data_IF_329659911811
#
_entry.id   IF_329659911811
#
_cell.length_a   1.000
_cell.length_b   1.000
_cell.length_c   1.000
_cell.angle_alpha   90.00
_cell.angle_beta   90.00
_cell.angle_gamma   90.00
#
_symmetry.space_group_name_H-M   'P 1'
#
loop_
_entity.id
_entity.type
_entity.pdbx_description
1 polymer ?
#
# COMPACT_ATOMS: atom_id res chain seq x y z
N UNK A 1 61.60 6.70 18.82
CA UNK A 1 60.44 6.90 19.49
C UNK A 1 60.08 7.75 18.35
N UNK A 2 59.58 7.49 17.25
CA UNK A 2 58.68 7.73 16.09
C UNK A 2 56.94 7.79 15.95
N UNK A 3 55.78 8.63 16.87
CA UNK A 3 55.02 8.44 16.34
C UNK A 3 54.11 8.71 15.16
N UNK A 4 53.85 7.46 14.70
CA UNK A 4 53.10 7.48 13.13
C UNK A 4 51.44 8.12 13.54
N UNK A 5 51.30 8.85 12.80
CA UNK A 5 50.28 9.53 13.22
C UNK A 5 49.20 8.79 11.60
N UNK A 6 48.52 7.81 11.74
CA UNK A 6 47.40 7.44 10.99
C UNK A 6 46.21 8.99 9.93
N UNK A 7 47.12 9.44 9.04
CA UNK A 7 46.44 10.28 8.34
C UNK A 7 45.25 9.81 7.25
N UNK A 8 44.26 9.84 7.20
CA UNK A 8 43.30 9.30 6.60
C UNK A 8 42.91 9.48 4.76
N UNK A 9 44.69 9.33 4.05
CA UNK A 9 44.28 9.32 2.88
C UNK A 9 43.72 7.94 1.92
N UNK A 10 42.49 8.52 1.76
CA UNK A 10 41.56 8.22 0.52
C UNK A 10 42.34 7.62 -0.12
N UNK A 11 42.36 6.33 -1.19
CA UNK A 11 43.02 5.71 -1.90
C UNK A 11 42.20 5.90 -3.17
N UNK A 12 43.32 7.13 -3.59
CA UNK A 12 42.92 7.56 -5.19
C UNK A 12 43.26 6.59 -5.83
N UNK A 13 43.02 5.18 -6.56
CA UNK A 13 43.44 4.73 -7.45
C UNK A 13 43.46 5.78 -8.96
N UNK A 14 44.59 5.96 -9.45
CA UNK A 14 45.11 6.53 -10.40
C UNK A 14 44.38 5.19 -11.62
N UNK A 15 43.22 5.48 -12.33
CA UNK A 15 43.01 4.76 -13.15
C UNK A 15 44.02 4.82 -14.58
N UNK A 16 44.82 3.70 -14.63
CA UNK A 16 46.12 3.95 -15.85
C UNK A 16 45.12 4.27 -17.31
N UNK A 17 46.33 5.00 -17.98
CA UNK A 17 45.57 5.23 -19.33
C UNK A 17 45.08 4.11 -20.66
N UNK A 18 43.56 3.37 -20.65
CA UNK A 18 43.85 2.23 -21.30
C UNK A 18 42.18 1.53 -20.09
N UNK A 19 42.08 1.89 -19.53
CA UNK A 19 40.48 1.39 -19.14
C UNK A 19 39.03 1.98 -19.64
N UNK A 20 38.47 1.22 -20.71
CA UNK A 20 37.23 2.84 -20.77
C UNK A 20 36.48 2.53 -19.50
N UNK A 21 36.22 3.46 -19.26
CA UNK A 21 35.33 3.32 -17.76
C UNK A 21 33.48 3.71 -18.51
N UNK A 22 33.06 2.29 -18.13
CA UNK A 22 31.90 1.67 -18.61
C UNK A 22 30.43 2.30 -18.47
N UNK A 23 31.03 3.16 -17.43
CA UNK A 23 29.44 4.15 -17.04
C UNK A 23 30.51 5.57 -16.27
N UNK A 24 30.03 6.71 -16.85
CA UNK A 24 30.10 8.16 -17.02
C UNK A 24 29.20 8.52 -15.76
N UNK A 25 29.53 9.61 -14.68
CA UNK A 25 28.38 10.13 -14.04
C UNK A 25 27.59 10.86 -14.76
N UNK A 26 28.22 11.25 -15.73
CA UNK A 26 27.18 12.11 -16.93
C UNK A 26 26.20 10.97 -18.19
N UNK A 27 26.57 10.09 -17.60
CA UNK A 27 25.18 9.67 -18.91
C UNK A 27 24.02 9.68 -18.19
N UNK A 28 22.68 10.46 -18.94
CA UNK A 28 21.63 10.50 -18.73
C UNK A 28 21.01 9.23 -19.08
N UNK A 29 19.64 8.96 -18.94
CA UNK A 29 18.73 7.97 -19.76
C UNK A 29 18.79 8.39 -21.12
N UNK A 30 18.49 10.03 -21.15
CA UNK A 30 18.60 9.98 -22.75
C UNK A 30 19.52 9.87 -23.85
N UNK A 31 20.71 10.12 -23.50
CA UNK A 31 21.99 9.97 -23.90
C UNK A 31 22.30 8.04 -24.06
N UNK A 32 21.66 7.56 -23.26
CA UNK A 32 22.05 6.07 -23.02
C UNK A 32 21.10 5.32 -23.78
N UNK A 33 19.66 5.86 -23.46
CA UNK A 33 18.60 4.88 -23.84
C UNK A 33 17.47 5.87 -24.36
N UNK A 34 17.69 6.77 -25.85
CA UNK A 34 16.86 8.06 -25.67
C UNK A 34 14.96 6.88 -25.86
N UNK A 35 15.02 6.01 -25.91
CA UNK A 35 13.53 5.32 -26.66
C UNK A 35 13.05 5.57 -25.20
N UNK A 36 13.64 4.75 -23.97
CA UNK A 36 13.01 4.77 -22.88
C UNK A 36 12.76 6.00 -21.73
N UNK A 37 13.81 7.48 -22.74
CA UNK A 37 13.55 8.16 -22.06
C UNK A 37 12.42 9.40 -22.47
N UNK A 38 12.09 9.01 -24.09
CA UNK A 38 11.00 9.28 -24.44
C UNK A 38 9.77 8.59 -24.11
N UNK A 39 9.65 7.41 -23.81
CA UNK A 39 8.25 7.21 -22.70
C UNK A 39 8.13 7.51 -21.39
N UNK A 40 9.44 7.88 -20.48
CA UNK A 40 9.32 8.63 -19.20
C UNK A 40 8.68 10.29 -19.56
N UNK A 41 9.28 10.56 -20.80
CA UNK A 41 8.91 11.90 -21.00
C UNK A 41 7.44 12.40 -21.39
N UNK A 42 6.94 11.37 -21.92
CA UNK A 42 5.58 11.56 -22.14
C UNK A 42 4.47 11.22 -21.23
N UNK A 43 5.32 9.97 -20.38
CA UNK A 43 4.60 9.79 -18.83
C UNK A 43 4.18 10.60 -18.25
N UNK A 44 5.63 11.89 -17.84
CA UNK A 44 5.67 12.95 -17.28
C UNK A 44 4.64 13.54 -17.34
N UNK A 45 4.62 13.95 -18.82
CA UNK A 45 3.84 14.99 -19.46
C UNK A 45 2.05 14.63 -19.42
N UNK A 46 1.56 13.37 -19.58
CA UNK A 46 0.69 12.57 -18.95
C UNK A 46 0.18 12.83 -17.93
N UNK A 47 1.11 13.19 -16.30
CA UNK A 47 0.58 13.03 -15.13
C UNK A 47 0.40 14.43 -14.78
N UNK A 48 1.43 15.21 -15.23
CA UNK A 48 1.26 16.89 -15.58
C UNK A 48 -0.29 17.00 -16.05
N UNK A 49 -0.57 16.90 -16.82
CA UNK A 49 -1.53 17.58 -17.80
C UNK A 49 -2.92 16.95 -17.43
N UNK A 50 -3.29 15.49 -16.94
CA UNK A 50 -4.46 14.66 -16.60
C UNK A 50 -4.34 15.08 -14.90
N UNK A 51 -5.91 15.22 -15.03
CA UNK A 51 -6.74 15.03 -13.38
C UNK A 51 -6.89 13.75 -13.09
N UNK A 52 -5.91 13.19 -11.98
CA UNK A 52 -5.99 11.59 -11.65
C UNK A 52 -6.47 11.33 -10.53
N UNK A 53 -7.60 10.98 -11.00
CA UNK A 53 -8.89 10.20 -9.38
C UNK A 53 -8.40 8.77 -9.42
N UNK A 54 -7.66 8.18 -9.63
CA UNK A 54 -7.42 6.37 -9.25
C UNK A 54 -7.21 6.51 -8.17
N UNK A 55 -8.26 6.14 -7.12
CA UNK A 55 -7.79 5.75 -5.86
C UNK A 55 -6.99 5.76 -5.37
N UNK A 56 -5.76 4.54 -6.04
CA UNK A 56 -4.53 4.04 -5.32
C UNK A 56 -3.76 4.74 -5.69
N UNK A 57 -3.59 6.13 -6.91
CA UNK A 57 -2.34 6.22 -6.98
C UNK A 57 -2.47 7.63 -6.14
N UNK A 58 -1.25 8.29 -6.43
CA UNK A 58 -0.19 9.20 -5.31
C UNK A 58 0.76 9.67 -6.37
N UNK A 59 1.39 11.19 -6.12
CA UNK A 59 2.33 11.16 -6.52
C UNK A 59 3.62 11.47 -5.16
N UNK A 60 4.41 10.51 -5.35
CA UNK A 60 5.99 10.88 -4.29
C UNK A 60 6.79 11.93 -4.26
N UNK A 61 7.34 12.35 -3.25
CA UNK A 61 7.90 13.64 -3.11
C UNK A 61 9.14 13.01 -4.08
N UNK A 62 10.21 14.65 -4.24
CA UNK A 62 11.10 14.22 -5.06
C UNK A 62 12.15 13.69 -4.41
N UNK A 63 11.87 14.01 -2.81
CA UNK A 63 13.24 13.58 -2.17
C UNK A 63 13.01 11.66 -2.01
N UNK A 64 11.48 11.23 -2.28
CA UNK A 64 10.88 10.20 -2.33
C UNK A 64 11.64 9.23 -3.38
N UNK A 65 11.71 10.13 -4.53
CA UNK A 65 11.97 9.36 -5.82
C UNK A 65 13.91 9.93 -5.91
N UNK A 66 14.71 10.44 -5.36
CA UNK A 66 15.57 10.98 -5.15
C UNK A 66 16.59 9.59 -4.60
N UNK A 67 15.75 8.85 -3.11
CA UNK A 67 16.21 8.16 -2.78
C UNK A 67 16.08 6.88 -3.64
N UNK A 68 14.62 6.47 -4.09
CA UNK A 68 14.73 5.61 -5.24
C UNK A 68 15.98 5.52 -6.11
N UNK A 69 15.84 6.59 -6.60
CA UNK A 69 17.46 6.36 -7.47
C UNK A 69 18.84 6.65 -6.80
N UNK A 70 19.09 6.07 -5.90
CA UNK A 70 20.25 6.11 -4.78
C UNK A 70 21.09 4.78 -5.16
N UNK A 71 22.55 5.34 -5.11
CA UNK A 71 22.78 4.19 -5.11
C UNK A 71 23.44 2.71 -3.97
N UNK A 72 22.02 2.72 -3.23
CA UNK A 72 21.31 1.62 -2.40
C UNK A 72 21.20 0.41 -3.07
N UNK A 73 20.65 0.77 -4.79
CA UNK A 73 19.97 0.01 -5.52
C UNK A 73 21.16 -1.02 -5.68
N UNK A 74 22.40 -1.12 -5.61
CA UNK A 74 23.85 -1.63 -5.81
C UNK A 74 23.88 -2.50 -4.49
N UNK A 75 23.53 -2.06 -3.13
CA UNK A 75 23.40 -3.06 -2.38
C UNK A 75 22.99 -4.68 -2.20
N UNK A 76 22.99 -5.62 -1.79
CA UNK A 76 23.05 -6.44 -1.52
C UNK A 76 22.50 -7.00 -0.14
N UNK A 77 21.94 -7.05 0.48
CA UNK A 77 21.19 -6.88 2.13
C UNK A 77 20.51 -8.01 2.67
N UNK A 78 20.64 -9.29 2.34
CA UNK A 78 19.79 -10.56 2.64
C UNK A 78 19.99 -10.43 4.72
N UNK A 79 18.61 -11.02 4.84
CA UNK A 79 19.17 -11.08 6.82
C UNK A 79 18.04 -9.59 6.84
N UNK A 80 18.33 -9.32 8.12
CA UNK A 80 18.35 -7.96 8.80
C UNK A 80 19.02 -7.42 9.42
N UNK A 81 18.35 -5.89 10.08
CA UNK A 81 19.83 -5.06 10.64
C UNK A 81 20.67 -6.10 11.65
N UNK A 82 22.01 -5.55 11.44
CA UNK A 82 22.56 -6.19 12.84
C UNK A 82 22.97 -8.07 12.69
N UNK A 83 22.07 -8.42 11.56
CA UNK A 83 21.76 -9.88 11.25
C UNK A 83 21.91 -10.48 9.55
N UNK A 84 23.10 -10.07 8.84
CA UNK A 84 22.77 -9.98 7.75
C UNK A 84 23.48 -11.03 7.20
N UNK A 85 23.04 -11.75 6.26
CA UNK A 85 24.35 -12.83 5.17
C UNK A 85 25.80 -12.20 4.66
N UNK A 86 25.66 -11.10 4.47
CA UNK A 86 26.66 -10.37 3.40
C UNK A 86 27.07 -8.98 4.10
N UNK A 87 28.74 -8.43 3.66
CA UNK A 87 29.16 -7.94 4.66
C UNK A 87 29.09 -6.81 4.18
N UNK A 88 29.52 -5.47 4.74
CA UNK A 88 29.00 -3.61 3.98
C UNK A 88 28.11 -3.51 4.63
N UNK A 89 27.18 -3.63 5.03
CA UNK A 89 25.52 -3.48 5.15
C UNK A 89 25.43 -2.35 6.53
N UNK A 90 26.54 -1.53 7.15
CA UNK A 90 26.68 -0.92 8.20
C UNK A 90 25.90 0.57 7.89
N UNK A 91 25.70 0.35 6.95
CA UNK A 91 25.21 2.29 6.44
C UNK A 91 23.17 1.81 6.02
N UNK A 92 23.13 0.53 5.36
CA UNK A 92 21.79 0.18 4.88
C UNK A 92 21.16 0.00 6.34
N UNK A 93 21.33 -0.89 7.18
CA UNK A 93 21.04 -1.49 8.71
C UNK A 93 20.63 -0.03 8.98
N UNK A 94 21.47 0.99 9.52
CA UNK A 94 20.98 2.51 9.77
C UNK A 94 19.58 2.73 8.91
N UNK A 95 19.72 2.97 7.74
CA UNK A 95 18.27 3.07 6.67
C UNK A 95 17.23 2.22 7.08
N UNK A 96 17.33 0.68 6.97
CA UNK A 96 16.78 0.25 7.32
C UNK A 96 15.73 0.05 8.66
N UNK A 97 16.31 0.22 9.80
CA UNK A 97 15.94 0.93 11.05
C UNK A 97 15.39 1.91 11.15
N UNK A 98 16.15 3.31 10.50
CA UNK A 98 14.96 4.55 10.28
C UNK A 98 13.70 3.92 9.84
N UNK A 99 13.62 3.47 9.06
CA UNK A 99 12.41 2.96 8.11
C UNK A 99 11.03 2.54 9.23
N UNK A 100 12.00 1.29 9.98
CA UNK A 100 11.08 1.18 11.01
C UNK A 100 10.86 1.42 12.05
N UNK A 101 11.84 2.74 12.84
CA UNK A 101 11.34 3.67 13.79
C UNK A 101 10.41 4.54 13.79
N UNK A 102 10.58 4.60 12.26
CA UNK A 102 9.67 5.91 11.54
C UNK A 102 8.39 5.51 12.01
N UNK A 103 7.99 3.85 11.24
CA UNK A 103 6.73 3.44 11.19
C UNK A 103 6.29 3.04 12.44
N UNK A 104 6.82 2.68 13.34
CA UNK A 104 6.58 2.70 14.80
C UNK A 104 6.08 4.00 15.68
N UNK A 105 6.89 5.33 15.22
CA UNK A 105 6.41 6.44 15.31
C UNK A 105 5.28 6.73 14.88
N UNK A 106 5.24 6.38 13.72
CA UNK A 106 3.72 7.08 13.13
C UNK A 106 2.32 6.56 13.34
N UNK A 107 2.45 5.12 13.55
CA UNK A 107 1.27 4.69 13.77
C UNK A 107 0.94 3.25 15.09
N UNK A 108 2.18 3.46 15.91
CA UNK A 108 2.04 2.03 17.00
C UNK A 108 1.70 3.68 18.27
N UNK A 109 3.05 4.56 18.31
CA UNK A 109 3.50 5.35 19.36
C UNK A 109 1.79 6.17 19.65
N UNK A 110 1.16 6.55 18.86
CA UNK A 110 -0.15 7.53 18.80
C UNK A 110 -1.20 6.57 19.20
N UNK A 111 -1.55 5.20 18.98
CA UNK A 111 -2.25 4.09 19.84
C UNK A 111 -1.56 3.47 20.99
N UNK A 112 -0.66 3.97 21.56
CA UNK A 112 -0.09 3.41 22.53
C UNK A 112 0.46 2.03 22.97
N UNK A 113 0.51 1.45 21.40
CA UNK A 113 1.00 -0.07 21.36
C UNK A 113 2.30 -0.58 21.38
N UNK A 114 2.77 -2.08 21.45
CA UNK A 114 4.13 -2.07 20.59
C UNK A 114 3.54 -3.36 19.73
N UNK A 115 4.31 -2.95 18.51
CA UNK A 115 4.30 -4.11 17.52
C UNK A 115 5.56 -4.25 16.87
N UNK A 116 6.26 -5.22 16.79
CA UNK A 116 7.20 -5.63 15.74
C UNK A 116 6.72 -4.92 14.18
N UNK A 117 7.99 -4.48 13.41
CA UNK A 117 7.99 -4.15 12.17
C UNK A 117 8.89 -4.35 11.11
N UNK A 118 8.30 -5.16 10.31
CA UNK A 118 8.87 -5.51 8.85
C UNK A 118 8.79 -4.25 7.30
N UNK A 119 9.98 -3.83 7.06
CA UNK A 119 9.82 -3.17 5.93
C UNK A 119 10.58 -3.54 4.34
N UNK A 120 10.40 -4.54 4.74
CA UNK A 120 10.97 -5.68 3.25
C UNK A 120 10.27 -6.12 2.20
N UNK A 121 8.95 -5.99 2.77
CA UNK A 121 8.26 -6.26 1.41
C UNK A 121 7.99 -5.21 0.34
N UNK A 122 8.06 -6.10 -0.94
CA UNK A 122 8.33 -5.69 -2.31
C UNK A 122 6.85 -4.79 -2.56
N UNK A 123 6.06 -5.41 -2.08
CA UNK A 123 4.61 -5.07 -2.30
C UNK A 123 3.62 -4.74 -1.34
N UNK A 124 2.40 -4.85 -1.52
CA UNK A 124 1.13 -4.93 -0.26
C UNK A 124 0.75 -6.34 -0.06
N UNK A 125 0.51 -6.97 -1.46
CA UNK A 125 0.58 -8.61 -2.12
C UNK A 125 1.67 -9.48 -1.77
N UNK A 126 2.73 -8.88 -1.69
CA UNK A 126 3.87 -9.70 -0.57
C UNK A 126 3.81 -9.80 0.56
N UNK A 127 3.61 -8.64 1.10
CA UNK A 127 3.01 -8.46 2.56
C UNK A 127 2.48 -9.45 3.18
N UNK A 128 0.96 -9.33 2.35
CA UNK A 128 -0.19 -10.00 2.32
C UNK A 128 -0.04 -11.63 2.56
N UNK A 129 0.99 -11.99 1.64
CA UNK A 129 1.11 -13.46 1.18
C UNK A 129 2.44 -13.85 2.18
N UNK A 130 3.11 -13.03 3.07
CA UNK A 130 4.29 -13.25 3.72
C UNK A 130 3.50 -13.79 5.25
N UNK A 131 2.55 -12.80 5.45
CA UNK A 131 1.96 -13.34 6.50
C UNK A 131 0.87 -14.33 6.50
N UNK A 132 0.41 -14.84 5.64
CA UNK A 132 -0.38 -16.07 5.09
C UNK A 132 0.96 -17.37 5.44
N UNK A 133 1.95 -17.26 4.66
CA UNK A 133 2.90 -18.26 4.48
C UNK A 133 3.54 -18.12 6.55
N UNK A 134 3.21 -17.40 6.80
CA UNK A 134 4.01 -17.57 8.21
C UNK A 134 3.00 -18.02 9.50
N UNK A 135 1.73 -17.74 9.04
CA UNK A 135 1.05 -18.18 10.51
C UNK A 135 -0.26 -19.48 9.98
N UNK A 136 -0.24 -19.78 8.30
CA UNK A 136 -1.10 -20.81 7.53
C UNK A 136 -0.72 -22.02 7.09
N UNK A 137 -1.27 -22.87 7.28
CA UNK A 137 -1.38 -24.14 6.27
C UNK A 137 -2.05 -23.83 5.17
N UNK A 138 -1.60 -24.64 4.19
CA UNK A 138 -2.55 -24.80 2.98
C UNK A 138 -3.14 -25.43 3.17
N UNK A 139 -4.83 -25.08 2.95
CA UNK A 139 -6.29 -25.43 3.09
C UNK A 139 -6.24 -25.08 4.22
N UNK A 140 -6.01 -23.97 4.87
CA UNK A 140 -6.53 -23.32 6.34
C UNK A 140 -7.42 -22.60 5.73
N UNK A 141 -8.47 -22.05 6.56
CA UNK A 141 -10.22 -21.33 6.22
C UNK A 141 -9.42 -19.92 6.68
N UNK A 142 -9.50 -19.05 5.82
CA UNK A 142 -9.51 -17.41 5.40
C UNK A 142 -10.84 -16.62 5.29
N UNK A 143 -11.21 -15.54 5.95
CA UNK A 143 -12.49 -14.86 5.47
C UNK A 143 -11.79 -13.50 5.01
N UNK A 144 -12.44 -12.91 4.12
CA UNK A 144 -12.16 -11.65 3.35
C UNK A 144 -13.65 -11.05 3.34
N UNK A 145 -13.13 -9.58 2.92
CA UNK A 145 -14.70 -8.63 2.01
C UNK A 145 -14.40 -9.40 0.45
N UNK A 146 -15.37 -9.79 0.03
CA UNK A 146 -15.86 -10.00 -1.34
C UNK A 146 -15.06 -9.14 -2.36
N UNK A 147 -14.31 -9.52 -3.28
CA UNK A 147 -14.08 -9.00 -4.57
C UNK A 147 -15.18 -8.12 -5.16
N UNK A 148 -15.79 -8.47 -5.39
CA UNK A 148 -16.95 -8.07 -6.31
C UNK A 148 -17.77 -6.69 -5.27
N UNK A 149 -17.34 -6.84 -3.94
CA UNK A 149 -18.08 -5.70 -3.00
C UNK A 149 -17.06 -5.15 -1.78
N UNK A 150 -15.45 -4.85 -2.72
CA UNK A 150 -14.55 -4.05 -2.76
C UNK A 150 -13.40 -4.30 -2.22
N UNK A 151 -13.32 -5.86 -1.94
CA UNK A 151 -12.09 -6.48 -1.58
C UNK A 151 -10.90 -6.35 -2.22
N UNK A 152 -10.08 -6.96 -1.92
CA UNK A 152 -8.17 -6.64 -2.66
C UNK A 152 -8.83 -8.56 -3.32
N UNK A 153 -7.53 -8.63 -4.66
CA UNK A 153 -7.15 -9.49 -4.92
C UNK A 153 -6.47 -11.23 -3.55
N UNK A 154 -5.66 -10.08 -3.22
CA UNK A 154 -5.16 -11.10 -1.89
C UNK A 154 -6.19 -11.60 -0.83
N UNK A 155 -7.35 -11.14 -0.92
CA UNK A 155 -8.55 -11.01 0.05
C UNK A 155 -8.93 -12.97 -0.14
N UNK A 156 -8.66 -13.57 -1.28
CA UNK A 156 -9.21 -14.50 -1.68
C UNK A 156 -9.71 -15.05 -3.13
N UNK A 157 -9.45 -13.52 -3.94
CA UNK A 157 -10.00 -13.84 -5.06
C UNK A 157 -9.56 -15.61 -5.86
N UNK A 158 -9.74 -16.14 -6.39
CA UNK A 158 -9.76 -17.62 -7.19
C UNK A 158 -8.28 -17.86 -7.87
N UNK A 159 -7.91 -16.80 -8.39
CA UNK A 159 -7.03 -16.92 -9.33
C UNK A 159 -5.52 -16.46 -8.42
N UNK A 160 -5.75 -15.38 -7.46
CA UNK A 160 -4.70 -15.23 -6.70
C UNK A 160 -4.06 -16.40 -5.58
N UNK A 161 -3.35 -16.39 -5.43
CA UNK A 161 -2.40 -17.29 -4.32
C UNK A 161 -3.32 -17.46 -3.34
N UNK A 162 -4.24 -16.70 -2.67
CA UNK A 162 -4.98 -16.39 -1.23
C UNK A 162 -6.06 -17.39 -1.95
N UNK A 163 -6.62 -17.34 -2.70
CA UNK A 163 -7.83 -18.09 -3.64
C UNK A 163 -7.22 -19.88 -3.58
N UNK A 164 -5.97 -19.92 -3.95
CA UNK A 164 -5.59 -20.70 -4.66
C UNK A 164 -5.15 -22.13 -3.74
N UNK A 165 -4.47 -21.93 -2.55
CA UNK A 165 -3.90 -22.46 -1.50
C UNK A 165 -4.85 -22.78 -0.38
N UNK A 166 -5.95 -21.47 0.16
CA UNK A 166 -6.54 -21.47 1.18
C UNK A 166 -8.51 -21.60 0.91
N UNK A 167 -8.97 -22.25 1.76
CA UNK A 167 -10.70 -22.38 1.95
C UNK A 167 -10.98 -20.95 2.19
N UNK A 168 -11.53 -20.39 1.03
CA UNK A 168 -11.92 -19.05 1.29
C UNK A 168 -13.46 -18.69 1.38
N UNK A 169 -13.71 -18.14 2.88
CA UNK A 169 -15.38 -17.25 3.39
C UNK A 169 -15.27 -16.29 2.64
N UNK A 170 -16.14 -15.64 2.02
CA UNK A 170 -16.46 -14.45 1.88
C UNK A 170 -16.86 -14.03 2.42
N UNK A 171 -17.11 -12.68 2.97
CA UNK A 171 -18.45 -11.88 3.32
C UNK A 171 -18.43 -10.91 2.66
N UNK A 172 -19.49 -9.87 2.92
CA UNK A 172 -20.10 -8.72 1.75
C UNK A 172 -20.84 -7.90 2.64
N UNK A 173 -21.22 -7.18 1.93
CA UNK A 173 -22.45 -5.80 2.58
C UNK A 173 -23.58 -6.16 2.48
N UNK A 174 -24.51 -5.44 3.62
CA UNK A 174 -25.94 -5.21 3.84
C UNK A 174 -26.35 -4.68 2.74
N UNK A 175 -28.09 -4.54 3.04
CA UNK A 175 -28.44 -3.43 2.02
C UNK A 175 -28.67 -2.29 2.04
N UNK A 176 -27.37 -1.34 2.63
CA UNK A 176 -27.45 -0.52 3.02
C UNK A 176 -25.81 -0.26 2.41
N UNK A 177 -25.38 -1.34 1.40
CA UNK A 177 -23.77 -1.49 1.17
C UNK A 177 -23.31 -1.09 2.30
N UNK A 178 -23.05 -1.21 3.29
CA UNK A 178 -22.08 -1.70 4.41
C UNK A 178 -21.93 -2.57 4.87
N UNK A 179 -20.44 -3.24 5.35
CA UNK A 179 -19.90 -4.10 5.74
C UNK A 179 -20.93 -4.74 6.93
N UNK A 180 -21.69 -6.06 6.69
CA UNK A 180 -22.65 -6.87 7.38
C UNK A 180 -22.05 -7.14 8.45
N UNK A 181 -21.62 -6.76 9.43
CA UNK A 181 -20.47 -7.31 10.78
C UNK A 181 -21.28 -8.72 11.02
N UNK A 182 -23.11 -8.79 11.33
CA UNK A 182 -23.58 -10.27 11.92
C UNK A 182 -23.37 -10.89 10.93
N UNK A 183 -23.60 -10.71 10.15
CA UNK A 183 -22.88 -11.78 8.64
C UNK A 183 -21.93 -12.25 8.57
N UNK A 184 -21.15 -11.14 9.19
CA UNK A 184 -19.17 -11.37 9.51
C UNK A 184 -19.18 -12.59 10.70
N UNK A 185 -19.89 -12.31 12.12
CA UNK A 185 -19.78 -12.96 12.96
C UNK A 185 -20.40 -14.44 12.54
N UNK A 186 -21.27 -14.79 12.37
CA UNK A 186 -22.32 -15.53 11.72
C UNK A 186 -21.13 -16.66 11.35
N UNK A 187 -20.87 -15.75 10.09
CA UNK A 187 -19.47 -17.27 9.46
C UNK A 187 -18.83 -17.10 9.80
N UNK A 188 -17.81 -16.67 10.71
CA UNK A 188 -16.68 -16.76 11.32
C UNK A 188 -16.82 -18.14 12.92
N UNK A 189 -18.20 -18.28 13.18
CA UNK A 189 -18.69 -19.00 13.65
C UNK A 189 -18.99 -20.20 12.94
N UNK A 190 -19.51 -20.26 12.20
CA UNK A 190 -19.56 -21.74 10.99
C UNK A 190 -18.48 -21.99 10.54
N UNK A 191 -17.09 -21.43 10.01
CA UNK A 191 -16.49 -21.51 9.45
C UNK A 191 -14.85 -21.93 10.52
N UNK A 192 -15.14 -21.27 11.07
CA UNK A 192 -13.73 -21.08 12.16
C UNK A 192 -12.43 -20.81 11.27
N UNK A 193 -12.38 -19.55 10.71
CA UNK A 193 -11.48 -19.09 10.41
C UNK A 193 -9.93 -19.19 10.73
N UNK A 194 -8.88 -19.42 10.56
CA UNK A 194 -7.45 -19.06 11.00
C UNK A 194 -7.21 -17.88 10.88
N UNK A 195 -7.71 -16.89 9.82
CA UNK A 195 -7.29 -15.19 9.45
C UNK A 195 -8.93 -14.79 8.97
N UNK A 196 -9.33 -13.74 9.88
CA UNK A 196 -10.21 -12.97 9.15
C UNK A 196 -9.56 -11.30 8.74
N UNK A 197 -9.61 -11.30 7.36
CA UNK A 197 -8.76 -9.73 6.88
C UNK A 197 -9.87 -8.83 6.58
N UNK A 198 -9.76 -7.78 7.29
CA UNK A 198 -10.47 -6.37 7.18
C UNK A 198 -9.68 -5.69 6.48
N UNK A 199 -10.22 -4.82 5.57
CA UNK A 199 -9.53 -4.05 4.58
C UNK A 199 -10.55 -4.03 3.18
N UNK A 200 -9.90 -2.85 2.67
CA UNK A 200 -10.66 -3.14 1.31
C UNK A 200 -10.29 -1.72 -0.11
N UNK A 201 -10.03 -2.28 -1.10
CA UNK A 201 -9.93 -1.59 -2.10
C UNK A 201 -10.32 -0.50 -2.90
N UNK A 202 -12.22 -0.82 -2.13
CA UNK A 202 -12.97 0.07 -3.13
C UNK A 202 -14.21 0.07 -2.57
N UNK A 203 -14.35 0.40 -0.96
CA UNK A 203 -15.08 0.57 0.14
C UNK A 203 -15.18 2.17 0.71
N UNK A 204 -16.03 2.80 0.71
CA UNK A 204 -16.37 4.48 0.92
C UNK A 204 -16.27 4.92 1.99
N UNK A 205 -17.10 3.47 3.09
CA UNK A 205 -17.13 3.74 4.53
C UNK A 205 -16.35 3.69 5.76
N UNK A 206 -16.44 4.32 6.96
CA UNK A 206 -15.51 4.02 7.92
C UNK A 206 -15.74 2.14 8.09
N UNK A 207 -14.14 1.72 8.55
CA UNK A 207 -13.98 -0.10 9.07
C UNK A 207 -14.25 0.24 10.27
N UNK A 208 -14.94 -0.72 10.87
CA UNK A 208 -15.03 -0.82 12.64
C UNK A 208 -14.35 -2.03 12.93
N UNK A 209 -12.84 -1.39 12.96
CA UNK A 209 -11.38 -2.58 13.43
C UNK A 209 -12.01 -2.98 14.60
N UNK A 210 -12.42 -2.48 15.77
CA UNK A 210 -13.02 -3.20 17.11
C UNK A 210 -13.92 -4.19 16.77
N UNK A 211 -14.83 -3.83 16.01
CA UNK A 211 -15.64 -4.63 16.04
C UNK A 211 -15.52 -6.49 15.29
N UNK A 212 -14.35 -6.15 14.28
CA UNK A 212 -13.66 -6.86 13.22
C UNK A 212 -12.68 -7.94 14.58
N UNK A 213 -12.08 -7.62 15.26
CA UNK A 213 -11.15 -7.92 16.43
C UNK A 213 -12.09 -8.70 17.70
N UNK A 214 -13.26 -8.21 18.00
CA UNK A 214 -14.07 -9.52 18.86
C UNK A 214 -14.82 -10.29 18.03
N UNK A 215 -14.76 -10.41 17.10
CA UNK A 215 -15.50 -11.64 15.87
C UNK A 215 -14.25 -12.22 15.70
N UNK A 216 -13.37 -12.10 15.50
CA UNK A 216 -12.13 -12.89 14.78
C UNK A 216 -11.52 -13.53 16.22
N UNK A 217 -11.29 -12.92 17.62
CA UNK A 217 -10.79 -13.51 18.73
C UNK A 217 -12.00 -14.38 19.69
N UNK A 218 -13.13 -14.11 19.10
CA UNK A 218 -14.17 -15.12 19.73
C UNK A 218 -14.15 -16.20 19.29
N UNK A 219 -14.01 -16.41 17.87
CA UNK A 219 -13.61 -17.68 17.46
C UNK A 219 -12.10 -18.44 17.42
N UNK A 220 -11.01 -17.58 17.90
CA UNK A 220 -9.69 -18.09 17.99
C UNK A 220 -8.74 -17.40 16.49
N UNK A 221 -9.22 -17.06 15.87
CA UNK A 221 -8.47 -16.58 14.43
C UNK A 221 -8.16 -14.76 14.69
N UNK A 222 -7.08 -14.96 13.60
CA UNK A 222 -6.18 -13.69 14.08
C UNK A 222 -7.00 -12.75 13.34
N UNK A 223 -6.88 -11.63 13.52
CA UNK A 223 -7.13 -10.18 13.08
C UNK A 223 -6.22 -9.78 12.11
N UNK A 224 -6.25 -9.75 10.83
CA UNK A 224 -5.25 -9.24 9.78
C UNK A 224 -5.92 -8.02 9.45
N UNK A 225 -5.14 -6.61 9.65
CA UNK A 225 -5.90 -5.25 8.89
C UNK A 225 -4.92 -5.11 7.39
N UNK A 226 -5.25 -5.11 6.16
CA UNK A 226 -4.75 -4.74 5.08
C UNK A 226 -5.19 -3.37 4.89
N UNK A 227 -4.72 -1.95 5.61
CA UNK A 227 -5.01 -0.95 5.71
C UNK A 227 -4.30 -0.04 4.65
N UNK A 228 -3.92 -0.59 3.51
CA UNK A 228 -3.20 -0.14 2.04
C UNK A 228 -4.04 1.38 1.76
N UNK A 229 -5.13 1.09 1.49
CA UNK A 229 -5.85 2.16 1.11
C UNK A 229 -5.75 3.01 2.07
N UNK A 230 -6.05 2.98 3.29
CA UNK A 230 -6.29 4.13 4.70
C UNK A 230 -5.06 4.53 4.81
N UNK A 231 -3.98 3.95 4.59
CA UNK A 231 -2.80 4.15 5.86
C UNK A 231 -1.87 5.38 5.86
N UNK A 232 -2.54 6.54 4.81
CA UNK A 232 -1.92 8.19 5.34
C UNK A 232 -3.35 8.49 6.01
N UNK A 233 -4.87 7.91 5.76
CA UNK A 233 -5.45 8.82 6.56
C UNK A 233 -5.45 8.78 7.95
N UNK A 234 -5.13 6.92 8.11
CA UNK A 234 -4.89 6.37 9.99
C UNK A 234 -3.19 7.37 10.23
N UNK A 235 -2.40 7.49 9.43
CA UNK A 235 -1.36 8.19 10.16
C UNK A 235 -1.80 9.79 10.31
N UNK A 236 -2.29 10.75 9.11
CA UNK A 236 -3.23 12.08 9.61
C UNK A 236 -4.11 11.95 10.64
N UNK A 237 -4.76 10.89 11.22
CA UNK A 237 -5.32 10.55 12.76
C UNK A 237 -7.16 11.03 12.14
N UNK A 238 -7.13 10.72 10.66
CA UNK A 238 -8.60 11.24 10.44
C UNK A 238 -9.55 10.30 9.99
N UNK A 239 -8.89 8.65 10.01
CA UNK A 239 -9.55 7.48 9.67
C UNK A 239 -9.37 6.64 11.26
N UNK A 240 -10.38 5.48 11.43
CA UNK A 240 -9.92 4.84 12.07
C UNK A 240 -8.70 4.11 11.96
N UNK A 241 -8.32 3.83 13.34
CA UNK A 241 -6.80 3.01 13.43
C UNK A 241 -6.91 1.79 14.06
N UNK A 242 -6.55 0.47 13.02
CA UNK A 242 -6.78 -1.16 13.77
C UNK A 242 -5.39 -1.26 14.62
N UNK A 243 -4.03 -0.66 15.06
CA UNK A 243 -3.81 -0.72 16.30
C UNK A 243 -4.22 -0.54 17.38
N UNK A 244 -3.94 -1.56 18.14
CA UNK A 244 -4.67 -1.55 19.21
C UNK A 244 -6.21 -2.82 19.26
N UNK A 245 -6.67 -3.03 17.99
CA UNK A 245 -6.86 -4.33 17.69
C UNK A 245 -6.73 -5.55 16.82
N UNK A 246 -5.69 -5.18 15.83
CA UNK A 246 -5.52 -5.96 14.45
C UNK A 246 -4.15 -6.66 15.76
N UNK A 247 -4.25 -7.88 15.26
CA UNK A 247 -2.86 -9.16 15.57
C UNK A 247 -2.03 -8.93 14.45
N UNK A 248 -2.72 -8.38 13.19
CA UNK A 248 -1.55 -8.41 12.39
C UNK A 248 -2.38 -6.59 11.34
N UNK A 249 -1.53 -6.26 10.73
CA UNK A 249 -1.10 -4.59 10.09
C UNK A 249 -0.58 -5.07 8.97
N UNK A 250 -1.14 -4.98 7.48
CA UNK A 250 -0.49 -5.00 6.41
C UNK A 250 -0.66 -3.41 5.70
N UNK A 251 0.38 -3.15 4.69
CA UNK A 251 -0.21 -1.99 4.23
C UNK A 251 0.93 -1.94 2.77
N UNK A 252 0.84 -0.97 1.75
CA UNK A 252 1.41 -0.47 0.70
C UNK A 252 1.74 0.61 1.36
N UNK A 253 3.16 1.44 0.82
CA UNK A 253 3.36 2.59 1.10
C UNK A 253 2.75 3.83 0.14
N UNK A 254 2.74 3.60 -1.27
CA UNK A 254 2.51 3.96 -2.56
C UNK A 254 0.55 5.10 -2.75
N UNK A 255 0.24 4.53 -1.61
CA UNK A 255 -1.45 4.84 -1.88
C UNK A 255 -1.47 6.18 -0.80
N UNK A 256 -2.68 6.09 -0.09
CA UNK A 256 -2.39 7.74 0.72
C UNK A 256 -1.42 8.12 1.40
N UNK A 257 -0.61 7.19 1.88
CA UNK A 257 1.05 7.27 2.98
C UNK A 257 1.73 8.25 1.43
N UNK A 258 1.80 7.98 -0.06
CA UNK A 258 2.18 8.80 -0.24
C UNK A 258 4.01 9.01 -0.58
N UNK A 259 4.22 7.17 -0.57
CA UNK A 259 6.05 7.13 -0.65
C UNK A 259 5.97 6.18 -1.53
N UNK A 260 7.18 5.52 -1.72
CA UNK A 260 7.25 4.51 -2.72
C UNK A 260 6.59 3.03 -2.54
N UNK A 261 6.76 2.80 -4.18
CA UNK A 261 5.82 1.61 -4.59
C UNK A 261 6.62 0.17 -3.34
N UNK A 262 5.97 0.04 -2.68
CA UNK A 262 6.36 -1.44 -1.66
C UNK A 262 4.94 -1.65 -0.61
N UNK A 263 5.31 -2.18 0.32
CA UNK A 263 4.92 -3.15 1.50
C UNK A 263 5.27 -2.51 2.88
N UNK A 264 4.57 -2.55 3.94
CA UNK A 264 5.19 -3.12 5.44
C UNK A 264 3.70 -4.15 6.21
N UNK A 265 4.77 -4.57 6.76
CA UNK A 265 4.12 -5.47 7.70
C UNK A 265 3.90 -5.11 9.53
N UNK A 266 3.11 -4.92 9.86
CA UNK A 266 2.96 -4.51 11.62
C UNK A 266 2.33 -5.98 12.35
N UNK A 267 3.12 -6.69 13.12
CA UNK A 267 2.80 -7.79 13.86
C UNK A 267 2.48 -7.38 15.47
N UNK A 268 2.44 -8.57 15.88
CA UNK A 268 2.11 -8.96 17.56
C UNK A 268 4.03 -9.08 17.79
N UNK A 269 4.25 -8.59 19.17
CA UNK A 269 5.69 -9.08 19.17
C UNK A 269 5.94 -10.77 18.91
N UNK A 270 5.11 -11.33 19.82
CA UNK A 270 5.57 -13.13 19.41
C UNK A 270 5.08 -13.47 18.07
N UNK A 271 4.45 -12.44 17.27
CA UNK A 271 4.39 -13.12 15.98
C UNK A 271 5.87 -13.03 14.84
N UNK A 272 6.51 -12.05 15.47
CA UNK A 272 7.70 -11.40 15.21
C UNK A 272 8.55 -12.13 14.03
N UNK A 273 9.19 -13.31 15.02
CA UNK A 273 10.45 -14.18 14.26
C UNK A 273 9.17 -15.06 13.27
N UNK A 274 8.23 -15.41 13.18
CA UNK A 274 7.47 -16.01 12.14
C UNK A 274 7.44 -15.43 11.12
N UNK A 275 6.59 -13.90 11.07
CA UNK A 275 6.77 -13.32 10.05
C UNK A 275 7.91 -12.65 9.19
N UNK A 276 9.54 -12.91 10.48
CA UNK A 276 10.23 -11.95 9.46
C UNK A 276 10.50 -13.60 9.01
N UNK A 277 11.18 -14.50 9.31
CA UNK A 277 11.25 -15.82 8.40
C UNK A 277 10.25 -15.88 7.26
N UNK A 278 9.38 -15.68 7.49
CA UNK A 278 8.11 -16.21 6.14
C UNK A 278 8.54 -14.77 4.79
N UNK A 279 9.00 -13.72 5.22
CA UNK A 279 9.69 -12.48 4.71
C UNK A 279 10.79 -12.96 3.91
N UNK A 280 12.22 -13.21 5.22
CA UNK A 280 13.32 -13.66 4.29
C UNK A 280 13.45 -14.83 5.27
N UNK A 281 13.67 -15.94 4.69
CA UNK A 281 14.54 -16.80 3.27
C UNK A 281 12.69 -17.24 2.76
N UNK A 282 11.76 -17.11 3.50
CA UNK A 282 10.26 -17.85 3.24
C UNK A 282 10.16 -17.02 1.51
N UNK A 283 9.73 -16.14 1.45
CA UNK A 283 9.13 -15.20 -0.05
C UNK A 283 10.28 -14.32 -0.64
N UNK A 284 10.99 -13.65 -0.33
CA UNK A 284 12.18 -12.64 -0.89
C UNK A 284 13.45 -13.27 0.00
N UNK A 285 14.42 -13.19 -1.62
CA UNK A 285 15.76 -12.52 -1.19
C UNK A 285 16.14 -11.35 -0.68
N UNK A 286 16.97 -10.99 -1.05
CA UNK A 286 17.92 -9.85 -1.25
C UNK A 286 16.67 -8.12 -0.77
N UNK A 287 16.49 -7.80 0.31
CA UNK A 287 15.27 -6.68 -0.37
C UNK A 287 16.51 -5.46 -1.05
N UNK A 288 14.71 -4.43 -1.23
CA UNK A 288 15.05 -3.68 -2.17
C UNK A 288 15.92 -2.61 -0.97
N UNK A 289 16.92 -2.29 -0.94
CA UNK A 289 17.59 -0.98 -0.12
C UNK A 289 17.06 0.10 -0.32
N UNK A 290 17.55 0.53 -1.59
CA UNK A 290 16.59 1.92 -2.05
C UNK A 290 15.51 2.42 -1.80
N UNK A 291 14.39 1.10 -1.89
CA UNK A 291 13.03 1.45 -1.66
C UNK A 291 12.90 1.51 -0.72
N UNK A 292 13.39 0.85 0.63
CA UNK A 292 13.87 1.25 2.12
C UNK A 292 14.24 2.71 2.67
N UNK A 293 15.14 2.50 1.95
CA UNK A 293 15.68 4.64 1.99
C UNK A 293 14.26 5.14 1.36
N UNK A 294 13.86 4.93 0.66
CA UNK A 294 12.41 5.65 0.14
C UNK A 294 10.75 5.94 1.01
N UNK A 295 11.28 4.68 1.48
CA UNK A 295 9.83 4.29 2.76
C UNK A 295 10.19 5.14 3.61
N UNK A 296 11.72 4.98 3.97
CA UNK A 296 12.53 5.93 5.14
C UNK A 296 11.99 7.28 5.24
N UNK A 297 12.10 8.00 4.30
CA UNK A 297 11.66 9.34 3.76
C UNK A 297 10.63 9.67 3.76
N UNK A 298 9.64 8.85 3.39
CA UNK A 298 8.29 8.95 2.69
C UNK A 298 7.65 9.04 4.71
N UNK A 299 8.02 8.62 5.42
CA UNK A 299 7.63 7.73 6.68
C UNK A 299 7.68 9.23 7.74
N UNK A 300 8.93 9.51 6.98
CA UNK A 300 9.77 10.80 7.78
C UNK A 300 8.53 12.29 7.40
N UNK A 301 8.58 12.03 6.15
CA UNK A 301 7.05 13.40 5.65
C UNK A 301 5.85 13.54 6.58
N UNK A 302 5.43 11.91 6.53
CA UNK A 302 4.23 11.66 7.31
C UNK A 302 4.21 11.89 8.83
N UNK A 303 5.43 12.26 9.56
CA UNK A 303 5.57 12.39 10.56
C UNK A 303 5.16 14.10 10.80
N UNK A 304 5.30 14.77 9.70
CA UNK A 304 5.72 16.25 9.50
C UNK A 304 4.14 16.59 9.77
N UNK A 305 3.87 17.70 10.59
CA UNK A 305 2.48 18.02 10.69
C UNK A 305 1.55 18.32 9.68
N UNK A 306 2.07 18.49 8.52
CA UNK A 306 1.71 19.38 7.18
C UNK A 306 1.13 18.10 6.56
N UNK A 307 1.18 16.97 7.11
CA UNK A 307 0.70 15.69 6.44
C UNK A 307 -0.52 15.27 7.14
N UNK A 308 -1.10 15.92 8.14
CA UNK A 308 -2.24 16.04 8.90
C UNK A 308 -3.20 16.53 7.86
N UNK A 309 -3.03 18.25 7.82
CA UNK A 309 -3.40 19.10 6.68
C UNK A 309 -4.02 17.95 5.55
N UNK A 310 -2.61 17.66 5.08
CA UNK A 310 -2.84 17.09 3.67
C UNK A 310 -3.81 15.83 3.83
N UNK A 311 -4.46 15.13 4.72
CA UNK A 311 -4.97 13.96 4.99
C UNK A 311 -6.78 14.38 4.95
N UNK A 312 -6.52 15.74 6.02
CA UNK A 312 -8.01 16.39 5.70
C UNK A 312 -8.73 16.95 4.78
N UNK A 313 -7.74 17.46 4.09
CA UNK A 313 -7.78 18.34 2.90
C UNK A 313 -8.46 16.99 1.78
N UNK A 314 -8.09 15.65 1.73
CA UNK A 314 -8.05 14.56 1.19
C UNK A 314 -9.80 13.73 1.46
N UNK A 315 -10.07 13.89 2.38
CA UNK A 315 -11.45 13.64 3.14
C UNK A 315 -12.24 14.86 2.51
N UNK A 316 -11.99 16.20 3.09
CA UNK A 316 -12.91 17.44 2.59
C UNK A 316 -12.95 17.36 0.76
N UNK A 317 -11.96 17.22 -0.04
CA UNK A 317 -11.93 16.95 -1.49
C UNK A 317 -13.13 15.52 -1.98
N UNK A 318 -12.91 14.36 -1.72
CA UNK A 318 -13.14 13.15 -1.07
C UNK A 318 -14.99 13.28 -1.48
N UNK A 319 -15.51 13.99 -0.28
CA UNK A 319 -16.56 14.35 -0.02
C UNK A 319 -17.48 15.25 -0.72
N UNK A 320 -16.87 16.73 -0.78
CA UNK A 320 -17.07 17.39 -2.04
C UNK A 320 -17.36 16.54 -3.30
N UNK A 321 -16.30 16.14 -3.74
CA UNK A 321 -16.64 15.37 -5.14
C UNK A 321 -17.69 14.14 -5.07
N UNK A 322 -18.13 13.77 -4.04
CA UNK A 322 -19.33 13.23 -4.04
C UNK A 322 -20.48 13.82 -3.97
N UNK A 323 -20.39 14.72 -3.24
CA UNK A 323 -21.73 15.37 -3.02
C UNK A 323 -21.93 16.11 -4.37
N UNK A 324 -21.12 16.73 -5.20
CA UNK A 324 -21.23 17.11 -6.39
C UNK A 324 -21.73 16.12 -7.27
N UNK A 325 -21.22 14.69 -7.65
CA UNK A 325 -21.53 14.00 -8.27
C UNK A 325 -23.28 13.79 -7.70
N UNK A 326 -23.92 13.63 -6.72
CA UNK A 326 -25.22 13.39 -6.76
C UNK A 326 -25.73 14.36 -6.90
N UNK A 327 -25.56 15.50 -6.90
CA UNK A 327 -26.27 16.88 -7.09
C UNK A 327 -26.74 16.87 -8.79
N UNK A 328 -25.69 16.46 -9.20
CA UNK A 328 -26.02 16.18 -10.78
C UNK A 328 -26.21 15.06 -11.39
N UNK A 329 -27.02 13.90 -10.18
CA UNK A 329 -28.35 12.76 -10.52
C UNK A 329 -27.29 11.86 -10.45
N UNK A 330 -25.60 11.55 -10.58
CA UNK A 330 -24.95 10.22 -10.25
C UNK A 330 -25.49 9.07 -8.95
N UNK A 331 -24.82 8.45 -8.62
CA UNK A 331 -25.62 7.55 -7.78
C UNK A 331 -23.86 6.96 -6.96
N UNK A 332 -23.83 7.36 -5.77
CA UNK A 332 -22.42 6.75 -5.36
C UNK A 332 -23.03 5.53 -4.26
N UNK A 333 -22.12 4.79 -4.41
CA UNK A 333 -22.41 3.52 -3.41
C UNK A 333 -21.85 3.86 -2.11
N UNK A 334 -22.90 3.33 -1.12
CA UNK A 334 -23.11 3.61 -0.21
C UNK A 334 -23.68 4.67 0.34
N UNK A 335 -24.27 5.78 -0.57
CA UNK A 335 -24.44 7.18 -0.74
C UNK A 335 -23.92 8.33 -0.49
N UNK A 336 -22.84 8.06 -0.36
CA UNK A 336 -21.32 9.08 0.15
C UNK A 336 -20.47 8.52 0.16
N UNK A 337 -19.20 9.31 0.96
CA UNK A 337 -17.60 8.65 1.20
C UNK A 337 -17.41 9.20 2.57
N UNK A 338 -16.71 8.24 3.53
CA UNK A 338 -16.32 8.72 4.53
C UNK A 338 -14.35 8.21 4.43
N UNK A 339 -14.33 8.25 3.49
CA UNK A 339 -12.69 7.97 3.60
C UNK A 339 -12.27 8.68 2.08
N UNK A 340 -11.08 8.79 1.35
CA UNK A 340 -10.87 9.12 0.17
C UNK A 340 -10.98 8.40 -1.39
N UNK A 341 -11.99 7.12 -1.13
CA UNK A 341 -12.59 6.57 -1.98
C UNK A 341 -14.15 6.34 -2.39
N UNK A 342 -14.37 6.61 -3.30
CA UNK A 342 -15.91 6.39 -3.99
C UNK A 342 -16.07 5.46 -4.87
N UNK A 343 -17.31 4.68 -5.23
CA UNK A 343 -17.45 3.64 -6.72
C UNK A 343 -18.76 5.04 -6.62
N UNK A 344 -18.46 5.39 -8.57
CA UNK A 344 -19.91 5.88 -8.90
C UNK A 344 -20.83 4.57 -9.29
N UNK A 345 -21.75 4.58 -9.13
CA UNK A 345 -22.93 3.72 -10.03
C UNK A 345 -23.62 3.90 -11.07
N UNK A 346 -23.11 3.17 -12.20
CA UNK A 346 -23.31 4.16 -13.83
C UNK A 346 -24.43 3.52 -14.70
N UNK A 347 -25.39 2.41 -13.74
CA UNK A 347 -26.14 2.21 -14.37
C UNK A 347 -27.57 2.70 -14.50
N UNK A 348 -28.21 4.53 -13.97
CA UNK A 348 -28.87 5.19 -14.20
C UNK A 348 -28.59 5.90 -15.31
N UNK A 349 -26.86 5.81 -16.01
CA UNK A 349 -26.86 7.20 -17.23
C UNK A 349 -26.30 5.66 -17.69
N UNK A 350 -27.25 4.39 -17.88
CA UNK A 350 -27.58 3.56 -18.97
C UNK A 350 -25.64 3.41 -19.75
N UNK A 351 -24.89 3.91 -19.09
CA UNK A 351 -23.17 3.51 -19.66
C UNK A 351 -22.75 2.51 -18.70
N UNK A 352 -21.82 1.89 -19.26
CA UNK A 352 -20.55 0.90 -18.89
C UNK A 352 -19.81 1.36 -18.25
N UNK A 353 -19.02 0.65 -17.26
CA UNK A 353 -17.97 1.31 -16.37
C UNK A 353 -16.48 1.75 -17.50
N UNK A 354 -16.47 0.25 -18.47
CA UNK A 354 -15.17 0.47 -19.86
C UNK A 354 -15.85 1.58 -20.52
N UNK A 355 -16.87 2.11 -20.89
CA UNK A 355 -17.08 2.96 -21.91
C UNK A 355 -16.92 4.78 -21.10
N UNK A 356 -17.22 5.08 -19.62
CA UNK A 356 -16.87 6.27 -18.95
C UNK A 356 -15.77 6.05 -18.83
N UNK A 357 -14.34 5.04 -18.32
CA UNK A 357 -13.05 5.12 -18.71
C UNK A 357 -12.84 5.54 -19.76
N UNK A 358 -13.11 5.17 -20.53
CA UNK A 358 -12.91 5.36 -22.30
C UNK A 358 -12.86 7.05 -22.73
N UNK A 359 -14.33 7.19 -22.35
CA UNK A 359 -14.42 8.85 -22.48
C UNK A 359 -13.70 9.60 -21.62
N UNK A 360 -13.73 9.42 -20.06
CA UNK A 360 -12.60 10.47 -19.33
C UNK A 360 -11.46 10.60 -19.52
N UNK A 361 -10.80 9.65 -19.77
CA UNK A 361 -9.25 9.63 -20.61
C UNK A 361 -9.43 10.17 -21.49
N UNK A 362 -10.31 10.19 -22.63
CA UNK A 362 -9.91 11.23 -23.81
C UNK A 362 -10.39 12.50 -23.57
N UNK A 363 -10.95 12.86 -22.45
CA UNK A 363 -11.18 14.20 -21.87
C UNK A 363 -9.65 14.43 -20.67
N UNK A 364 -8.88 13.57 -20.75
CA UNK A 364 -7.45 13.82 -19.56
C UNK A 364 -8.22 13.92 -18.19
N UNK A 365 -8.97 12.65 -18.00
CA UNK A 365 -9.81 12.47 -16.43
C UNK A 365 -9.33 10.98 -16.25
N UNK A 366 -8.03 10.49 -15.45
CA UNK A 366 -7.45 9.22 -15.55
C UNK A 366 -8.81 8.77 -14.52
N UNK A 367 -9.06 7.38 -14.57
CA UNK A 367 -10.13 6.46 -13.65
C UNK A 367 -10.31 5.36 -13.90
N UNK A 368 -10.38 4.26 -12.75
CA UNK A 368 -10.70 2.88 -13.13
C UNK A 368 -12.17 2.52 -13.26
N UNK A 369 -12.38 1.39 -14.25
CA UNK A 369 -13.44 1.01 -13.83
C UNK A 369 -14.05 -0.13 -13.25
N UNK A 370 -14.88 0.23 -12.20
CA UNK A 370 -15.02 -1.36 -11.04
C UNK A 370 -16.15 -2.18 -10.84
N UNK A 371 -16.49 -2.91 -10.66
CA UNK A 371 -17.58 -3.55 -10.73
C UNK A 371 -18.03 -2.69 -9.08
N UNK A 372 -19.49 -2.72 -9.27
CA UNK A 372 -20.38 -2.37 -8.45
C UNK A 372 -21.00 -3.27 -7.34
N UNK A 373 -21.41 -3.37 -6.17
CA UNK A 373 -22.64 -4.63 -5.78
C UNK A 373 -23.72 -4.87 -6.99
N UNK A 374 -23.45 -6.11 -6.18
CA UNK A 374 -24.87 -6.96 -7.38
C UNK A 374 -24.79 -6.26 -8.52
N UNK A 375 -23.27 -6.32 -9.36
CA UNK A 375 -22.91 -5.67 -10.56
C UNK A 375 -23.50 -6.97 -11.71
N UNK A 376 -24.14 -6.38 -12.75
CA UNK A 376 -24.65 -7.47 -13.58
C UNK A 376 -23.81 -7.51 -14.88
N UNK A 377 -22.64 -6.68 -14.72
CA UNK A 377 -21.58 -6.95 -15.84
C UNK A 377 -20.56 -7.93 -15.05
N UNK A 378 -19.77 -8.17 -16.61
CA UNK A 378 -18.45 -8.85 -16.54
C UNK A 378 -17.02 -8.13 -15.72
N UNK A 379 -16.20 -8.34 -15.36
CA UNK A 379 -15.50 -8.02 -14.72
C UNK A 379 -14.49 -7.39 -15.34
N UNK A 380 -14.31 -7.07 -16.79
CA UNK A 380 -13.48 -6.14 -17.62
C UNK A 380 -15.06 -5.05 -18.45
N UNK A 381 -15.83 -5.32 -18.08
CA UNK A 381 -16.94 -4.20 -18.50
C UNK A 381 -17.40 -3.30 -17.51
N UNK A 382 -17.59 -3.70 -16.43
CA UNK A 382 -18.16 -3.36 -15.30
C UNK A 382 -19.35 -2.10 -15.25
N UNK A 383 -20.35 -1.93 -14.15
CA UNK A 383 -21.29 -0.87 -14.17
C UNK A 383 -20.76 0.41 -13.38
N UNK A 384 -19.63 0.43 -12.46
CA UNK A 384 -18.77 1.63 -11.78
C UNK A 384 -17.96 2.08 -12.52
N UNK A 385 -17.43 3.17 -12.05
CA UNK A 385 -15.86 3.87 -12.17
C UNK A 385 -15.75 3.83 -10.59
N UNK A 386 -14.11 3.76 -10.00
CA UNK A 386 -14.00 4.26 -8.75
C UNK A 386 -13.37 5.43 -9.03
N UNK A 387 -13.99 6.36 -7.98
CA UNK A 387 -12.95 7.90 -7.91
C UNK A 387 -11.78 8.15 -6.66
N UNK A 388 -11.17 8.60 -6.29
CA UNK A 388 -10.22 8.89 -4.85
C UNK A 388 -9.64 10.28 -5.55
N UNK A 389 -9.01 10.96 -4.19
CA UNK A 389 -8.56 12.56 -3.94
C UNK A 389 -7.08 12.61 -3.61
N UNK A 390 -6.38 10.92 -3.04
CA UNK A 390 -5.02 11.64 -2.59
C UNK A 390 -4.67 12.34 -3.67
N UNK A 391 -4.45 12.09 -5.17
CA UNK A 391 -3.30 12.54 -6.31
C UNK A 391 -3.51 14.28 -6.51
N UNK A 392 -4.68 14.53 -6.69
CA UNK A 392 -5.40 15.77 -6.89
C UNK A 392 -4.81 16.42 -6.12
N UNK A 393 -5.31 16.23 -4.58
CA UNK A 393 -4.94 16.68 -3.41
C UNK A 393 -3.41 17.24 -3.00
N UNK A 394 -2.55 15.84 -3.86
CA UNK A 394 -1.13 16.57 -3.88
C UNK A 394 -0.91 17.23 -4.55
N UNK A 395 -1.62 17.73 -5.68
CA UNK A 395 -1.51 18.77 -6.43
C UNK A 395 -1.54 19.82 -5.99
N UNK A 396 -2.63 20.22 -5.10
CA UNK A 396 -3.05 21.70 -4.19
C UNK A 396 -4.28 21.86 -4.37
N UNK A 397 -5.42 20.90 -5.03
CA UNK A 397 -6.53 20.77 -5.35
C UNK A 397 -7.57 20.72 -4.21
#
# INVERSE_FOLDING_TARGET
TESTSLTSGGIRRRLTKGTEVVFKRSNTIEAVDPAVWDVISHETARQEDHIELIASENYASPAVMQAQGSCLTNKYAEGYPGKRYYGGCEHVDVVEQLAIDRAKKLFCEPAGVEMAVNVQPHSGAQANSAVYFGLLEVGDTIMGLSLAEGGHLTHGMHLNYSGRYFKVVPYGLDANEAIDYDRVEQLARECKPKIIVAGASAYSLRIDFKRFAEIAHSVGAYLMVDMAHYAGLIAAGVYPTPFGHADIVTTTTHKTLRGPRGGLIFCRPDLEKKINSAVFPGMQGGPLMHVIAAKAVALGEALDPSFKVYGEQVMKNAAAMAEELVKRGLRIVSGHTESHVMLVDLRPLKITGKAAETLLNAAHITVNKNAIPNDPEKPFVTSGIRLGSPAMTTRGF
#
